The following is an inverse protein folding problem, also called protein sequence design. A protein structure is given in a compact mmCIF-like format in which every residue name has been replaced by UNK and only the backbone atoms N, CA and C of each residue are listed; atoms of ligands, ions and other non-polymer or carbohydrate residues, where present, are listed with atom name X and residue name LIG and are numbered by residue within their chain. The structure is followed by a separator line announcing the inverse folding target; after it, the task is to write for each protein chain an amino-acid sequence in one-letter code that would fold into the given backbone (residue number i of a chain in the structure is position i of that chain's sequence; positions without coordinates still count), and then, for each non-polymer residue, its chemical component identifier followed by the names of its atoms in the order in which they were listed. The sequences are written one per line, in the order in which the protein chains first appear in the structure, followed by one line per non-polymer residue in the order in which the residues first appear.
data_IF_476075535336
#
_entry.id   IF_476075535336
#
_cell.length_a   1.000
_cell.length_b   1.000
_cell.length_c   1.000
_cell.angle_alpha   90.00
_cell.angle_beta   90.00
_cell.angle_gamma   90.00
#
_symmetry.space_group_name_H-M   'P 1'
#
loop_
_entity.id
_entity.type
_entity.pdbx_description
1 polymer ?
#
# COMPACT_ATOMS: atom_id res chain seq x y z
N UNK A 1 -64.19 69.55 59.04
CA UNK A 1 -62.91 70.71 59.09
C UNK A 1 -61.53 70.19 59.29
N UNK A 2 -60.90 71.17 59.34
CA UNK A 2 -60.54 72.22 58.20
C UNK A 2 -59.23 72.14 57.85
N UNK A 3 -58.53 72.24 57.10
CA UNK A 3 -57.80 73.24 55.79
C UNK A 3 -56.48 73.44 56.39
N UNK A 4 -55.05 73.18 55.88
CA UNK A 4 -54.48 73.86 55.91
C UNK A 4 -53.31 73.68 54.76
N UNK A 5 -53.27 74.90 53.73
CA UNK A 5 -52.51 74.77 52.75
C UNK A 5 -51.32 75.23 53.38
N UNK A 6 -49.58 74.87 52.30
CA UNK A 6 -48.74 75.27 52.58
C UNK A 6 -48.13 74.81 51.23
N UNK A 7 -47.95 75.91 50.17
CA UNK A 7 -47.09 75.77 48.79
C UNK A 7 -45.65 76.04 49.03
N UNK A 8 -44.77 75.16 48.21
CA UNK A 8 -43.53 75.98 48.27
C UNK A 8 -43.10 75.27 47.17
N UNK A 9 -42.33 76.02 46.20
CA UNK A 9 -41.44 76.40 45.41
C UNK A 9 -40.73 75.17 44.54
N UNK A 10 -40.56 75.29 43.36
CA UNK A 10 -40.41 74.87 42.10
C UNK A 10 -38.42 74.26 42.28
N UNK A 11 -37.95 74.41 42.11
CA UNK A 11 -36.40 74.00 41.84
C UNK A 11 -36.57 72.92 40.67
N UNK A 12 -36.38 73.42 39.29
CA UNK A 12 -36.02 72.65 37.91
C UNK A 12 -34.31 71.89 38.00
N UNK A 13 -33.95 71.28 38.37
CA UNK A 13 -33.42 69.99 38.54
C UNK A 13 -32.90 70.15 36.51
N UNK A 14 -32.12 70.00 35.66
CA UNK A 14 -32.02 70.07 34.89
C UNK A 14 -31.03 68.35 34.59
N UNK A 15 -31.44 66.98 34.36
CA UNK A 15 -30.40 65.81 34.20
C UNK A 15 -29.78 65.90 33.09
N UNK A 16 -28.95 66.16 32.98
CA UNK A 16 -28.26 65.74 31.07
C UNK A 16 -28.30 64.20 31.63
N UNK A 17 -28.39 63.60 30.77
CA UNK A 17 -28.59 62.12 30.47
C UNK A 17 -27.42 62.33 29.22
N UNK A 18 -26.46 60.83 30.12
CA UNK A 18 -25.53 60.35 29.64
C UNK A 18 -25.97 59.98 28.14
N UNK A 19 -25.55 60.13 26.90
CA UNK A 19 -25.21 59.72 25.70
C UNK A 19 -24.89 57.91 25.78
N UNK A 20 -25.57 57.47 25.22
CA UNK A 20 -25.66 55.71 25.41
C UNK A 20 -24.36 55.76 23.69
N UNK A 21 -23.09 55.11 24.53
CA UNK A 21 -22.37 54.61 23.37
C UNK A 21 -23.26 53.80 22.37
N UNK A 22 -22.87 54.18 20.98
CA UNK A 22 -23.58 53.35 19.54
C UNK A 22 -23.01 51.52 19.85
N UNK A 23 -24.32 51.28 19.81
CA UNK A 23 -24.45 49.80 19.50
C UNK A 23 -23.86 49.28 18.61
N UNK A 24 -22.13 49.07 18.88
CA UNK A 24 -21.78 48.03 17.27
C UNK A 24 -22.63 46.81 17.19
N UNK A 25 -22.79 46.74 16.48
CA UNK A 25 -23.49 45.50 15.68
C UNK A 25 -22.40 43.98 14.95
N UNK A 26 -22.75 43.39 16.28
CA UNK A 26 -21.68 42.05 16.48
C UNK A 26 -21.07 41.75 14.84
N UNK A 27 -20.53 42.05 14.25
CA UNK A 27 -20.23 41.93 12.81
C UNK A 27 -19.75 40.16 12.79
N UNK A 28 -21.10 39.03 12.61
CA UNK A 28 -21.00 37.87 12.63
C UNK A 28 -20.12 37.34 11.53
N UNK A 29 -18.46 37.25 12.31
CA UNK A 29 -17.83 36.23 11.43
C UNK A 29 -18.28 35.16 10.93
N UNK A 30 -18.56 34.47 9.88
CA UNK A 30 -19.06 33.53 8.87
C UNK A 30 -17.15 33.43 9.21
N UNK A 31 -17.02 31.88 9.91
CA UNK A 31 -15.38 31.46 9.73
C UNK A 31 -16.17 30.07 9.17
N UNK A 32 -16.42 29.85 7.74
CA UNK A 32 -16.59 28.86 7.00
C UNK A 32 -15.01 28.13 7.03
N UNK A 33 -15.47 26.90 8.00
CA UNK A 33 -14.73 25.57 7.97
C UNK A 33 -14.59 24.86 6.67
N UNK A 34 -13.69 25.21 5.75
CA UNK A 34 -13.50 24.00 4.76
C UNK A 34 -12.72 23.57 5.09
N UNK A 35 -13.13 21.80 5.55
CA UNK A 35 -12.97 20.35 6.11
C UNK A 35 -12.10 20.05 4.02
N UNK A 36 -11.42 20.25 4.22
CA UNK A 36 -10.31 19.47 3.16
C UNK A 36 -9.72 17.88 3.29
N UNK A 37 -10.83 17.23 2.83
CA UNK A 37 -10.45 15.27 2.51
C UNK A 37 -9.30 15.21 1.80
N UNK A 38 -8.19 14.59 1.97
CA UNK A 38 -7.08 14.15 1.54
C UNK A 38 -6.60 12.75 1.49
N UNK A 39 -6.90 12.07 0.19
CA UNK A 39 -6.43 10.80 -1.00
C UNK A 39 -4.96 10.76 -0.78
N UNK A 40 -4.74 10.08 -0.51
CA UNK A 40 -2.98 9.05 -0.30
C UNK A 40 -2.70 7.63 -1.05
N UNK A 41 -2.05 7.89 -2.01
CA UNK A 41 -1.97 6.96 -2.90
C UNK A 41 -0.31 6.62 -2.86
N UNK A 42 -0.30 5.29 -2.60
CA UNK A 42 1.55 4.97 -2.99
C UNK A 42 1.33 4.36 -4.40
N UNK A 43 2.33 4.83 -5.29
CA UNK A 43 2.67 4.68 -6.41
C UNK A 43 4.20 4.55 -6.68
N UNK A 44 4.71 3.49 -7.66
CA UNK A 44 6.23 3.04 -7.88
C UNK A 44 6.39 3.61 -9.20
N UNK A 45 7.15 3.94 -9.29
CA UNK A 45 8.07 4.57 -10.99
C UNK A 45 9.09 4.29 -11.38
N UNK A 46 8.99 2.88 -12.42
CA UNK A 46 9.96 2.43 -12.78
C UNK A 46 10.15 2.70 -14.56
N UNK A 47 11.61 2.66 -14.62
CA UNK A 47 11.67 2.56 -16.52
C UNK A 47 11.62 1.39 -16.93
N UNK A 48 11.79 1.69 -18.28
CA UNK A 48 11.25 0.14 -19.02
C UNK A 48 12.38 -0.89 -18.41
N UNK A 49 13.66 -0.47 -17.87
CA UNK A 49 14.53 -1.82 -17.49
C UNK A 49 13.99 -2.38 -16.17
N UNK A 50 13.26 -1.77 -15.90
CA UNK A 50 12.53 -2.21 -14.28
C UNK A 50 13.41 -1.28 -12.96
N UNK A 51 14.10 -0.23 -13.52
CA UNK A 51 14.69 0.68 -12.37
C UNK A 51 13.67 1.31 -11.53
N UNK A 52 13.63 1.49 -10.37
CA UNK A 52 13.35 2.46 -9.71
C UNK A 52 13.50 4.14 -10.44
N UNK A 53 12.50 5.34 -10.64
CA UNK A 53 13.03 6.73 -11.16
C UNK A 53 12.58 7.18 -9.56
N UNK A 54 14.14 7.74 -9.35
CA UNK A 54 13.80 8.45 -8.50
C UNK A 54 13.78 10.25 -8.30
N UNK A 55 13.59 11.18 -7.76
CA UNK A 55 13.54 12.72 -7.78
C UNK A 55 12.23 13.46 -8.68
N UNK A 56 11.00 12.48 -8.52
CA UNK A 56 10.09 12.80 -9.52
C UNK A 56 9.28 14.35 -8.42
N UNK A 57 8.62 14.80 -9.20
CA UNK A 57 7.91 16.02 -8.07
C UNK A 57 6.48 15.66 -9.00
N UNK A 58 5.21 16.70 -8.43
CA UNK A 58 3.91 16.43 -8.44
C UNK A 58 4.07 17.06 -10.08
N UNK A 59 4.31 17.47 -10.89
CA UNK A 59 4.56 17.91 -12.08
C UNK A 59 4.43 16.51 -13.23
N UNK A 60 5.22 15.99 -12.71
CA UNK A 60 6.03 14.78 -13.45
C UNK A 60 5.03 13.25 -13.32
N UNK A 61 3.81 13.73 -12.60
CA UNK A 61 2.84 12.20 -12.62
C UNK A 61 1.22 13.45 -13.26
N UNK A 62 0.75 12.24 -13.69
CA UNK A 62 -0.91 12.71 -14.62
C UNK A 62 -1.70 11.69 -12.84
N UNK A 63 -2.30 12.57 -12.53
CA UNK A 63 -3.45 11.43 -11.78
C UNK A 63 -4.92 11.42 -12.42
N UNK A 64 -5.24 11.00 -12.24
CA UNK A 64 -6.85 10.75 -12.86
C UNK A 64 -7.74 9.67 -12.29
N UNK A 65 -8.83 10.69 -11.31
CA UNK A 65 -10.27 9.72 -10.78
C UNK A 65 -11.38 9.77 -12.22
N UNK A 66 -12.06 8.71 -12.23
CA UNK A 66 -12.71 8.52 -13.10
C UNK A 66 -12.82 9.00 -14.25
N UNK A 67 -11.58 9.04 -14.57
CA UNK A 67 -10.83 9.81 -16.17
C UNK A 67 -10.64 11.08 -16.40
N UNK A 68 -11.14 12.26 -14.93
CA UNK A 68 -10.81 13.34 -14.71
C UNK A 68 -9.53 13.45 -14.35
N UNK A 69 -8.57 14.59 -15.00
CA UNK A 69 -7.31 14.76 -14.29
C UNK A 69 -7.57 15.58 -13.10
N UNK A 70 -6.63 15.29 -12.00
CA UNK A 70 -7.07 16.31 -10.80
C UNK A 70 -5.52 16.12 -10.45
N UNK A 71 -5.40 17.59 -9.82
CA UNK A 71 -3.96 18.07 -9.50
C UNK A 71 -3.60 16.99 -8.52
N UNK A 72 -2.35 16.75 -8.32
CA UNK A 72 -1.56 16.30 -7.08
C UNK A 72 -0.79 17.59 -5.55
N UNK A 73 -0.93 17.68 -4.50
CA UNK A 73 -0.40 18.61 -4.27
C UNK A 73 0.93 18.21 -4.01
N UNK A 74 1.43 16.85 -3.47
CA UNK A 74 2.67 16.73 -3.48
C UNK A 74 2.99 15.57 -3.67
N UNK A 75 4.03 15.03 -4.13
CA UNK A 75 5.04 13.57 -4.53
C UNK A 75 5.72 13.44 -3.57
N UNK A 76 6.33 12.41 -2.77
CA UNK A 76 7.27 12.14 -1.42
C UNK A 76 8.09 11.15 -1.81
N UNK A 77 9.32 10.67 -2.19
CA UNK A 77 9.81 9.82 -2.14
C UNK A 77 10.22 9.23 -1.22
N UNK A 78 9.61 7.93 -0.81
CA UNK A 78 9.90 7.23 0.43
C UNK A 78 10.79 5.85 0.25
N UNK A 79 12.44 6.02 0.23
CA UNK A 79 13.57 4.99 -0.06
C UNK A 79 12.98 4.27 0.71
N UNK A 80 13.27 2.20 0.41
CA UNK A 80 13.30 1.75 1.07
C UNK A 80 14.76 1.93 2.01
N UNK A 81 14.59 1.18 3.20
CA UNK A 81 16.18 1.41 4.39
C UNK A 81 17.09 0.65 3.48
N UNK A 82 17.80 1.99 3.26
CA UNK A 82 19.36 1.20 2.48
C UNK A 82 20.05 0.52 3.22
N UNK A 83 20.52 -0.82 2.33
CA UNK A 83 22.15 -1.82 2.64
C UNK A 83 22.92 -0.42 3.52
N UNK A 84 23.21 -0.52 4.64
CA UNK A 84 24.30 -0.03 4.93
C UNK A 84 25.76 0.08 3.85
N UNK A 85 25.96 0.51 2.81
CA UNK A 85 26.72 0.65 2.07
C UNK A 85 27.77 1.84 3.00
N UNK A 86 29.33 1.82 2.97
CA UNK A 86 29.68 2.43 3.46
C UNK A 86 29.89 3.57 2.70
N UNK A 87 29.95 4.77 3.43
CA UNK A 87 30.21 6.13 2.31
C UNK A 87 31.03 6.32 1.26
N UNK A 88 30.87 5.58 0.01
CA UNK A 88 31.66 6.30 -0.93
C UNK A 88 31.75 7.69 -0.81
N UNK A 89 33.05 8.05 -0.34
CA UNK A 89 33.06 9.89 -0.53
C UNK A 89 32.88 10.47 -1.81
N UNK A 90 32.12 11.58 -1.76
CA UNK A 90 31.46 12.50 -2.67
C UNK A 90 32.43 13.00 -3.88
N UNK A 91 32.40 12.72 -4.85
CA UNK A 91 33.76 13.65 -5.76
C UNK A 91 33.03 15.36 -5.77
N UNK A 92 34.44 15.60 -5.25
CA UNK A 92 34.60 17.40 -5.02
C UNK A 92 33.99 17.93 -6.14
N UNK A 93 32.74 18.77 -6.00
CA UNK A 93 32.25 19.60 -7.14
C UNK A 93 30.64 19.99 -7.39
N UNK A 94 29.94 19.05 -7.39
CA UNK A 94 28.52 19.18 -7.23
C UNK A 94 28.14 20.51 -6.14
N UNK A 95 28.00 21.78 -6.09
CA UNK A 95 26.54 22.21 -5.82
C UNK A 95 25.21 21.89 -6.48
N UNK A 96 24.22 20.93 -6.06
CA UNK A 96 22.96 21.07 -6.06
C UNK A 96 22.07 20.73 -5.05
N UNK A 97 21.24 21.99 -4.85
CA UNK A 97 20.63 22.44 -3.51
C UNK A 97 19.62 21.42 -3.58
N UNK A 98 19.49 19.79 -3.97
CA UNK A 98 18.45 19.41 -3.56
C UNK A 98 17.68 19.04 -2.67
N UNK A 99 16.72 19.90 -2.01
CA UNK A 99 15.98 19.68 -1.01
C UNK A 99 15.39 18.28 -0.98
N UNK A 100 16.49 17.54 -0.33
CA UNK A 100 15.40 16.54 0.49
C UNK A 100 15.17 16.53 1.60
N UNK A 101 13.84 16.63 1.97
CA UNK A 101 13.17 17.02 2.99
C UNK A 101 13.28 15.38 3.38
N UNK A 102 14.19 14.68 3.83
CA UNK A 102 14.39 13.76 5.25
C UNK A 102 13.56 14.34 6.07
N UNK A 103 12.41 13.71 6.51
CA UNK A 103 12.34 13.72 8.12
C UNK A 103 13.24 13.61 8.61
N UNK A 104 13.83 14.75 9.95
CA UNK A 104 14.95 14.02 10.79
C UNK A 104 14.57 13.44 11.54
N UNK A 105 15.53 12.34 11.40
CA UNK A 105 15.22 10.89 12.25
C UNK A 105 15.60 11.65 13.86
N UNK A 106 14.16 11.02 14.22
CA UNK A 106 14.38 11.42 16.23
C UNK A 106 15.07 10.53 16.59
N UNK A 107 16.22 11.28 17.13
CA UNK A 107 17.29 10.27 17.35
C UNK A 107 16.69 9.10 18.30
N UNK A 108 16.83 8.05 17.65
CA UNK A 108 16.71 6.65 18.37
C UNK A 108 15.43 5.48 17.99
N UNK A 109 14.83 6.01 16.74
CA UNK A 109 13.85 5.07 15.96
C UNK A 109 14.41 5.02 15.07
N UNK A 110 14.96 3.49 14.43
CA UNK A 110 15.35 3.13 13.33
C UNK A 110 14.29 3.43 12.22
N UNK A 111 14.01 3.53 11.12
CA UNK A 111 13.00 3.81 10.07
C UNK A 111 12.26 2.39 10.36
N UNK A 112 10.99 1.78 10.47
CA UNK A 112 10.25 0.67 10.45
C UNK A 112 10.53 0.21 9.20
N UNK A 113 11.62 -1.13 9.19
CA UNK A 113 11.75 -2.52 8.06
C UNK A 113 10.41 -2.38 7.51
N UNK A 114 10.32 -2.68 6.24
CA UNK A 114 9.15 -3.18 5.19
C UNK A 114 8.85 -4.69 5.65
N UNK A 115 7.06 -4.78 5.66
CA UNK A 115 6.89 -6.11 6.08
C UNK A 115 6.58 -7.02 4.36
N UNK A 116 7.22 -7.80 4.12
CA UNK A 116 7.60 -8.27 2.82
C UNK A 116 6.25 -9.94 3.25
N UNK A 117 5.67 -10.47 2.73
CA UNK A 117 5.03 -11.36 2.02
C UNK A 117 5.57 -12.35 1.19
N UNK A 118 6.56 -13.57 1.36
CA UNK A 118 6.50 -14.28 -0.06
C UNK A 118 5.06 -15.08 0.23
N UNK A 119 4.01 -15.48 -0.91
CA UNK A 119 3.19 -16.34 -1.06
C UNK A 119 3.50 -17.31 -2.29
N UNK A 120 3.81 -18.47 -1.87
CA UNK A 120 3.48 -19.01 -2.76
C UNK A 120 2.44 -20.38 -3.46
N UNK A 121 1.82 -20.52 -4.23
CA UNK A 121 0.81 -21.19 -5.01
C UNK A 121 1.73 -22.37 -5.48
N UNK A 122 1.56 -23.60 -4.50
CA UNK A 122 2.11 -25.01 -4.72
C UNK A 122 0.84 -25.70 -5.56
N UNK A 123 1.04 -26.60 -6.30
CA UNK A 123 0.31 -27.39 -7.08
C UNK A 123 1.15 -28.82 -7.22
N UNK A 124 0.11 -30.03 -7.31
CA UNK A 124 1.04 -31.24 -7.11
C UNK A 124 1.01 -32.08 -8.19
N UNK A 125 0.79 -31.05 -9.81
CA UNK A 125 1.47 -31.09 -11.06
C UNK A 125 2.35 -30.93 -11.15
N UNK A 126 3.46 -31.76 -11.38
CA UNK A 126 4.96 -31.95 -12.03
C UNK A 126 5.45 -31.00 -12.92
N UNK A 127 4.45 -30.79 -13.70
CA UNK A 127 4.64 -29.62 -14.80
C UNK A 127 4.79 -28.06 -14.51
N UNK A 128 3.62 -28.19 -12.68
CA UNK A 128 3.45 -26.71 -12.14
C UNK A 128 4.58 -26.36 -11.24
N UNK A 129 5.60 -27.78 -10.91
CA UNK A 129 6.09 -27.44 -9.67
C UNK A 129 7.69 -27.19 -10.70
N UNK A 130 8.25 -27.16 -11.44
CA UNK A 130 9.68 -26.56 -11.91
C UNK A 130 9.60 -24.87 -12.06
N UNK A 131 8.58 -24.57 -11.82
CA UNK A 131 8.11 -22.71 -12.68
C UNK A 131 8.68 -22.55 -10.60
N UNK A 132 7.78 -23.00 -9.42
CA UNK A 132 7.99 -22.16 -8.39
C UNK A 132 9.48 -22.97 -7.53
N UNK A 133 9.88 -23.79 -8.15
CA UNK A 133 11.90 -24.21 -7.76
C UNK A 133 12.59 -23.48 -8.64
N UNK A 134 12.22 -22.66 -9.74
CA UNK A 134 13.03 -22.04 -10.05
C UNK A 134 12.89 -20.33 -9.68
N UNK A 135 11.41 -20.22 -9.51
CA UNK A 135 11.77 -19.01 -8.21
C UNK A 135 11.86 -19.00 -7.17
N UNK A 136 11.99 -19.78 -6.62
CA UNK A 136 12.73 -20.34 -5.12
C UNK A 136 13.87 -20.05 -4.56
N UNK A 137 14.83 -19.82 -5.97
CA UNK A 137 16.32 -20.28 -6.13
C UNK A 137 16.27 -18.36 -6.02
N UNK A 138 15.65 -17.75 -7.02
CA UNK A 138 15.61 -16.05 -7.55
C UNK A 138 15.10 -15.41 -6.18
N UNK A 139 13.83 -15.77 -5.30
CA UNK A 139 13.53 -15.42 -3.87
C UNK A 139 14.40 -15.57 -3.28
N UNK A 140 15.48 -16.23 -3.06
CA UNK A 140 16.77 -16.51 -2.03
C UNK A 140 17.79 -14.96 -2.39
N UNK A 141 17.85 -14.87 -3.70
CA UNK A 141 18.77 -13.79 -4.23
C UNK A 141 17.92 -12.26 -3.04
N UNK A 142 16.48 -12.01 -3.89
CA UNK A 142 16.05 -10.99 -2.91
C UNK A 142 16.06 -11.11 -1.33
N UNK A 143 16.20 -11.82 -0.93
CA UNK A 143 16.45 -12.21 0.67
C UNK A 143 17.83 -11.72 1.14
N UNK A 144 18.99 -11.87 0.74
CA UNK A 144 20.21 -11.08 0.30
C UNK A 144 20.41 -9.64 -0.12
N UNK A 145 19.36 -9.38 -0.70
CA UNK A 145 18.96 -7.48 -1.04
C UNK A 145 18.29 -6.69 -0.06
N UNK A 146 17.57 -7.36 1.21
CA UNK A 146 16.68 -7.10 1.78
C UNK A 146 18.00 -5.94 3.01
N UNK A 147 17.17 -4.91 3.56
CA UNK A 147 17.54 -3.99 4.21
C UNK A 147 17.23 -4.90 5.30
N UNK A 148 18.46 -4.35 6.66
CA UNK A 148 18.93 -5.47 7.76
C UNK A 148 17.37 -5.06 9.11
N UNK A 149 16.27 -3.84 8.87
CA UNK A 149 15.09 -3.87 9.25
C UNK A 149 14.19 -4.55 8.70
N UNK A 150 14.07 -5.05 7.76
CA UNK A 150 13.06 -5.80 6.78
C UNK A 150 12.60 -6.89 7.00
N UNK A 151 11.43 -7.08 7.37
CA UNK A 151 11.04 -8.35 7.75
C UNK A 151 10.44 -9.59 6.62
N UNK A 152 9.92 -10.83 6.78
CA UNK A 152 9.58 -11.50 5.61
C UNK A 152 8.69 -12.81 6.60
N UNK A 153 7.54 -12.68 5.98
CA UNK A 153 6.62 -13.90 6.30
C UNK A 153 6.82 -14.56 4.86
N UNK A 154 6.36 -16.10 5.06
CA UNK A 154 6.28 -17.08 4.50
C UNK A 154 4.96 -17.64 4.43
N UNK A 155 4.00 -18.10 3.48
CA UNK A 155 3.25 -18.09 3.25
C UNK A 155 2.72 -19.41 2.00
N UNK A 156 2.23 -20.59 2.08
CA UNK A 156 2.28 -21.76 0.76
C UNK A 156 0.87 -21.80 1.22
N UNK A 157 0.03 -21.83 -0.14
CA UNK A 157 -1.26 -22.30 -0.47
C UNK A 157 -1.12 -23.90 -1.68
N UNK A 158 -1.62 -24.57 -1.08
CA UNK A 158 -1.73 -25.92 -1.44
C UNK A 158 -2.55 -26.85 -1.45
N UNK A 159 -3.92 -26.48 -1.57
CA UNK A 159 -5.48 -26.56 -1.30
C UNK A 159 -5.57 -26.02 0.09
N UNK A 160 -4.80 -25.72 0.79
CA UNK A 160 -4.75 -24.84 2.39
C UNK A 160 -3.91 -23.72 2.43
N UNK A 161 -4.31 -22.78 3.16
CA UNK A 161 -3.29 -21.70 3.49
C UNK A 161 -2.25 -22.36 4.65
N UNK A 162 -1.29 -21.89 4.29
CA UNK A 162 -0.21 -22.67 5.33
C UNK A 162 0.77 -21.40 5.66
N UNK A 163 1.19 -20.89 7.23
CA UNK A 163 2.01 -19.50 7.43
C UNK A 163 2.80 -20.45 7.75
N UNK A 164 4.37 -20.94 6.97
CA UNK A 164 4.82 -21.49 7.17
C UNK A 164 6.42 -20.53 8.05
N UNK A 165 6.56 -19.21 7.69
CA UNK A 165 7.43 -18.73 8.80
C UNK A 165 6.74 -17.09 8.91
N UNK A 166 6.65 -16.79 10.00
CA UNK A 166 6.19 -15.27 10.49
C UNK A 166 7.12 -14.44 10.21
N UNK A 167 6.64 -13.33 10.46
CA UNK A 167 7.62 -11.82 10.35
C UNK A 167 8.65 -12.15 10.75
N UNK A 168 9.91 -12.07 10.46
CA UNK A 168 11.44 -12.26 10.73
C UNK A 168 12.51 -11.45 9.69
N UNK A 169 13.47 -10.67 10.63
CA UNK A 169 14.74 -10.44 9.68
C UNK A 169 16.04 -11.53 9.88
N UNK A 170 15.49 -12.21 10.45
CA UNK A 170 16.72 -13.72 10.36
C UNK A 170 16.38 -14.26 8.68
N UNK A 171 17.80 -13.69 8.32
CA UNK A 171 18.43 -14.65 6.81
C UNK A 171 18.48 -15.87 7.12
N UNK A 172 19.13 -16.18 7.97
CA UNK A 172 19.49 -17.72 7.89
C UNK A 172 18.29 -18.55 7.72
N UNK A 173 17.06 -18.33 8.51
CA UNK A 173 15.85 -19.12 8.65
C UNK A 173 14.93 -18.71 7.41
N UNK A 174 15.51 -17.70 7.13
CA UNK A 174 14.40 -17.02 5.64
C UNK A 174 14.83 -17.91 4.41
N UNK A 175 16.37 -18.04 4.25
CA UNK A 175 16.97 -18.90 3.46
C UNK A 175 16.60 -20.17 3.47
N UNK A 176 16.89 -21.29 4.85
CA UNK A 176 16.36 -22.16 5.05
C UNK A 176 14.85 -22.86 4.76
N UNK A 177 13.87 -21.74 5.10
CA UNK A 177 12.49 -21.61 4.86
C UNK A 177 12.08 -21.67 3.54
N UNK A 178 12.22 -20.53 2.56
CA UNK A 178 12.15 -20.56 1.59
C UNK A 178 13.20 -21.59 0.83
N UNK A 179 13.92 -21.90 0.98
CA UNK A 179 14.98 -23.56 0.42
C UNK A 179 13.81 -24.56 0.08
N UNK A 180 12.97 -24.77 1.48
CA UNK A 180 11.99 -25.94 1.71
C UNK A 180 10.49 -25.56 1.26
N UNK A 181 10.57 -24.49 1.20
CA UNK A 181 8.72 -23.88 1.74
C UNK A 181 7.50 -24.74 0.58
N UNK A 182 8.14 -24.97 -0.49
CA UNK A 182 7.56 -25.82 -1.40
C UNK A 182 7.76 -27.40 -1.38
N UNK A 183 8.74 -27.61 -0.78
CA UNK A 183 9.10 -29.00 -1.12
C UNK A 183 8.45 -30.01 0.03
N UNK A 184 8.44 -29.26 1.20
CA UNK A 184 8.10 -29.88 2.48
C UNK A 184 6.89 -29.12 2.89
N UNK A 185 5.57 -30.13 2.27
CA UNK A 185 4.48 -30.20 3.37
C UNK A 185 4.26 -30.20 4.49
N UNK A 186 5.24 -29.81 5.18
CA UNK A 186 4.82 -30.13 6.70
C UNK A 186 4.19 -28.59 6.99
N UNK A 187 2.87 -28.86 7.49
CA UNK A 187 2.28 -28.02 8.45
C UNK A 187 2.69 -27.63 10.08
N UNK A 188 3.95 -27.47 10.31
CA UNK A 188 3.92 -27.55 11.80
C UNK A 188 3.55 -25.82 12.15
N UNK A 189 2.88 -25.55 13.29
CA UNK A 189 2.68 -24.60 13.67
C UNK A 189 3.88 -23.65 13.94
N UNK A 190 3.93 -22.85 13.52
CA UNK A 190 4.73 -21.92 13.15
C UNK A 190 4.37 -20.52 15.07
N UNK A 191 4.78 -20.39 15.86
CA UNK A 191 4.95 -19.40 16.99
C UNK A 191 5.19 -18.17 16.45
N UNK A 192 3.66 -17.31 16.92
CA UNK A 192 4.46 -15.50 16.69
C UNK A 192 5.90 -14.98 17.14
N UNK A 193 6.37 -14.44 16.09
CA UNK A 193 7.40 -13.94 16.43
C UNK A 193 7.34 -12.58 17.29
N UNK A 194 7.93 -11.68 17.77
CA UNK A 194 8.29 -10.58 17.92
C UNK A 194 7.07 -9.46 17.44
N UNK A 195 6.22 -8.83 17.68
CA UNK A 195 5.28 -7.84 17.04
C UNK A 195 6.67 -7.20 16.04
N UNK A 196 5.88 -6.88 14.88
CA UNK A 196 4.77 -7.27 13.94
C UNK A 196 4.56 -8.82 14.18
N UNK A 197 3.71 -9.52 14.52
CA UNK A 197 3.58 -10.65 13.98
C UNK A 197 2.24 -11.36 13.67
N UNK A 198 2.75 -11.62 12.21
CA UNK A 198 1.23 -12.39 11.18
C UNK A 198 0.91 -13.64 11.66
N UNK A 199 1.57 -14.31 12.67
CA UNK A 199 1.08 -15.63 13.19
C UNK A 199 -0.23 -15.36 14.35
N UNK A 200 0.15 -13.96 14.72
CA UNK A 200 -0.77 -13.41 16.15
C UNK A 200 -2.80 -13.55 15.68
N UNK A 201 -2.27 -12.81 14.43
CA UNK A 201 -3.85 -12.22 13.51
C UNK A 201 -4.23 -13.57 12.68
N UNK A 202 -3.49 -14.51 12.27
CA UNK A 202 -3.42 -15.71 10.97
C UNK A 202 -4.92 -16.85 12.06
N UNK A 203 -5.91 -16.63 11.22
CA UNK A 203 -6.70 -17.90 11.32
C UNK A 203 -6.88 -18.94 10.75
N UNK A 204 -6.07 -20.01 11.38
CA UNK A 204 -5.88 -21.32 11.22
C UNK A 204 -7.11 -22.06 10.70
N UNK A 205 -8.24 -21.90 11.57
CA UNK A 205 -9.58 -22.49 10.96
C UNK A 205 -10.14 -22.08 9.80
N UNK A 206 -10.09 -21.00 9.27
CA UNK A 206 -10.29 -20.32 7.77
C UNK A 206 -9.07 -21.14 6.96
N UNK A 207 -7.98 -20.23 7.04
CA UNK A 207 -6.96 -20.96 6.63
C UNK A 207 -6.87 -22.81 5.75
N UNK A 208 -7.16 -23.45 6.95
CA UNK A 208 -7.29 -24.53 6.54
C UNK A 208 -8.65 -25.27 5.49
N UNK A 209 -9.63 -23.81 6.05
CA UNK A 209 -10.86 -24.11 5.03
C UNK A 209 -10.42 -23.60 3.94
N UNK A 210 -9.54 -22.75 3.29
CA UNK A 210 -9.14 -21.95 1.95
C UNK A 210 -8.82 -22.72 1.08
N UNK A 211 -9.76 -22.99 -0.11
CA UNK A 211 -9.88 -23.84 -1.19
C UNK A 211 -9.50 -23.26 -2.38
N UNK A 212 -9.09 -22.36 -2.70
CA UNK A 212 -8.75 -21.34 -3.61
C UNK A 212 -7.97 -20.45 -3.14
N UNK A 213 -7.21 -19.67 -3.96
CA UNK A 213 -6.20 -18.60 -4.02
C UNK A 213 -6.99 -17.29 -3.33
N UNK A 214 -7.94 -17.38 -3.75
CA UNK A 214 -8.84 -15.88 -3.44
C UNK A 214 -9.17 -15.92 -2.45
N UNK A 215 -10.22 -16.75 -1.60
CA UNK A 215 -10.35 -17.26 -0.15
C UNK A 215 -8.77 -17.33 0.74
N UNK A 216 -8.04 -18.00 0.12
CA UNK A 216 -6.80 -18.03 0.65
C UNK A 216 -5.60 -16.20 0.96
N UNK A 217 -5.99 -15.55 -0.07
CA UNK A 217 -5.87 -14.04 -0.15
C UNK A 217 -6.64 -13.44 0.93
N UNK A 218 -8.38 -13.84 0.78
CA UNK A 218 -9.02 -13.33 1.59
C UNK A 218 -8.40 -13.03 3.14
N UNK A 219 -8.40 -14.77 3.47
CA UNK A 219 -7.62 -15.07 4.52
C UNK A 219 -6.25 -14.51 5.31
N UNK A 220 -5.61 -14.46 4.48
CA UNK A 220 -3.74 -13.34 4.84
C UNK A 220 -4.39 -11.81 4.96
N UNK A 221 -4.96 -11.81 4.08
CA UNK A 221 -5.50 -10.14 3.91
C UNK A 221 -5.73 -9.61 5.14
N UNK A 222 -6.95 -10.62 5.79
CA UNK A 222 -7.98 -10.27 6.95
C UNK A 222 -6.63 -10.19 8.09
N UNK A 223 -5.58 -10.81 8.46
CA UNK A 223 -5.01 -10.75 9.06
C UNK A 223 -3.39 -9.65 9.54
N UNK A 224 -3.02 -9.21 7.53
CA UNK A 224 -2.47 -8.26 7.64
C UNK A 224 -2.69 -6.74 7.46
N UNK A 225 -4.18 -6.93 7.78
CA UNK A 225 -4.77 -5.59 8.13
C UNK A 225 -4.84 -5.12 9.59
N UNK A 226 -4.57 -5.98 10.38
CA UNK A 226 -4.06 -5.90 12.20
C UNK A 226 -2.79 -5.17 12.44
N UNK A 227 -2.03 -5.26 11.25
CA UNK A 227 -0.59 -5.08 11.23
C UNK A 227 -0.17 -3.37 10.35
N UNK A 228 0.21 -2.95 11.13
CA UNK A 228 0.36 -1.11 10.74
C UNK A 228 1.08 -0.75 9.61
N UNK A 229 1.39 -0.20 9.40
CA UNK A 229 2.30 0.34 7.71
C UNK A 229 1.69 -0.05 6.53
N UNK A 230 2.67 -0.09 5.27
CA UNK A 230 2.30 -0.68 4.10
C UNK A 230 3.18 -1.76 3.89
N UNK A 231 2.33 -2.74 3.17
CA UNK A 231 2.93 -4.14 3.02
C UNK A 231 3.04 -4.35 1.32
N UNK A 232 4.23 -5.64 1.59
CA UNK A 232 4.38 -6.02 0.09
C UNK A 232 3.95 -6.86 -0.20
N UNK A 233 3.28 -7.86 -0.78
CA UNK A 233 3.03 -9.58 -0.87
C UNK A 233 3.71 -9.94 -2.66
N UNK A 234 4.61 -11.01 -2.43
CA UNK A 234 5.20 -11.61 -3.25
C UNK A 234 4.85 -12.70 -3.65
N UNK A 235 3.44 -13.11 -4.96
CA UNK A 235 2.14 -13.91 -5.11
C UNK A 235 3.62 -14.70 -6.31
N UNK A 236 4.04 -15.60 -5.87
CA UNK A 236 4.94 -16.66 -7.30
C UNK A 236 3.36 -17.96 -7.06
N UNK A 237 3.11 -17.83 -8.37
CA UNK A 237 1.83 -18.48 -8.56
C UNK A 237 1.51 -19.17 -10.26
N UNK A 238 0.44 -19.62 -10.38
CA UNK A 238 0.18 -20.40 -11.73
C UNK A 238 -0.70 -19.50 -12.04
N UNK A 239 -1.57 -19.04 -11.51
CA UNK A 239 -3.29 -18.33 -11.47
C UNK A 239 -4.24 -18.35 -10.83
N UNK A 240 -5.21 -17.47 -10.63
CA UNK A 240 -6.44 -17.17 -10.10
C UNK A 240 -7.87 -17.34 -10.84
N UNK A 241 -8.95 -18.19 -10.17
CA UNK A 241 -10.02 -18.02 -10.82
C UNK A 241 -10.42 -19.35 -11.30
N UNK A 242 -11.48 -19.82 -11.97
CA UNK A 242 -11.93 -20.68 -12.59
C UNK A 242 -12.31 -20.59 -13.87
N UNK A 243 -11.95 -21.23 -14.55
CA UNK A 243 -11.99 -21.57 -16.33
C UNK A 243 -13.13 -22.07 -16.77
N UNK A 244 -14.12 -21.08 -16.88
CA UNK A 244 -15.42 -21.41 -18.06
C UNK A 244 -15.47 -22.58 -19.50
N UNK A 245 -15.00 -23.73 -19.74
CA UNK A 245 -14.50 -23.83 -21.08
C UNK A 245 -15.94 -23.67 -22.20
N UNK A 246 -17.28 -23.29 -21.79
CA UNK A 246 -18.36 -23.15 -22.27
C UNK A 246 -18.02 -21.95 -23.07
N UNK A 247 -18.00 -20.88 -22.11
CA UNK A 247 -17.69 -19.85 -22.39
C UNK A 247 -16.31 -18.75 -22.77
N UNK A 248 -15.25 -19.56 -22.81
CA UNK A 248 -14.45 -19.59 -22.89
C UNK A 248 -13.56 -18.42 -21.74
N UNK A 249 -14.37 -18.15 -21.17
CA UNK A 249 -13.85 -16.92 -19.71
C UNK A 249 -13.41 -17.65 -18.54
N UNK A 250 -12.41 -16.72 -17.63
CA UNK A 250 -12.39 -16.53 -16.68
C UNK A 250 -12.92 -15.68 -15.68
N UNK A 251 -13.66 -16.26 -14.63
CA UNK A 251 -14.33 -15.98 -13.51
C UNK A 251 -13.39 -16.29 -12.11
N UNK A 252 -13.59 -14.91 -11.54
CA UNK A 252 -12.71 -15.01 -10.21
C UNK A 252 -14.08 -15.64 -9.27
N UNK A 253 -13.63 -16.51 -7.94
CA UNK A 253 -14.40 -16.89 -7.17
C UNK A 253 -14.65 -16.09 -6.00
N UNK A 254 -15.78 -15.78 -5.58
CA UNK A 254 -16.89 -14.25 -5.10
C UNK A 254 -15.80 -14.22 -3.43
N UNK A 255 -14.90 -14.83 -3.30
CA UNK A 255 -14.35 -14.20 -2.39
C UNK A 255 -13.10 -13.14 -3.18
N UNK A 256 -12.79 -13.15 -3.89
CA UNK A 256 -11.79 -12.25 -4.78
C UNK A 256 -12.44 -10.30 -3.88
N UNK A 257 -13.75 -10.27 -4.30
CA UNK A 257 -14.02 -9.16 -4.41
C UNK A 257 -13.87 -8.65 -2.29
N UNK A 258 -14.05 -9.22 -1.87
CA UNK A 258 -14.15 -9.10 0.07
C UNK A 258 -12.06 -9.04 -0.12
N UNK A 259 -11.80 -9.79 -0.35
CA UNK A 259 -10.20 -9.97 -0.79
C UNK A 259 -9.67 -8.67 -1.08
N UNK A 260 -9.96 -8.19 -2.44
CA UNK A 260 -9.53 -6.69 -2.98
C UNK A 260 -9.75 -6.11 -1.98
N UNK A 261 -10.65 -5.66 -0.86
CA UNK A 261 -11.24 -4.43 -0.48
C UNK A 261 -10.21 -4.44 0.75
N UNK A 262 -10.23 -5.82 1.59
CA UNK A 262 -9.27 -6.11 2.46
C UNK A 262 -8.02 -6.00 2.40
N UNK A 263 -7.50 -6.10 1.26
CA UNK A 263 -6.08 -5.92 0.79
C UNK A 263 -5.50 -4.40 0.82
N UNK A 264 -6.40 -3.61 0.00
CA UNK A 264 -6.29 -2.22 -0.06
C UNK A 264 -6.52 -1.65 1.39
N UNK A 265 -7.58 -1.90 2.02
CA UNK A 265 -7.53 -1.29 3.68
C UNK A 265 -5.73 -1.93 4.31
N UNK A 266 -5.62 -3.04 4.09
CA UNK A 266 -4.24 -3.58 4.75
C UNK A 266 -3.40 -3.02 4.61
N UNK A 267 -3.30 -2.05 3.17
CA UNK A 267 -2.24 -1.41 2.35
C UNK A 267 -1.47 -2.37 1.75
N UNK A 268 -2.05 -3.52 1.32
CA UNK A 268 -1.21 -4.20 0.37
C UNK A 268 -0.56 -4.05 -0.61
N UNK A 269 0.44 -4.21 -1.48
CA UNK A 269 0.78 -4.28 -2.73
C UNK A 269 0.82 -5.78 -3.06
N UNK A 270 0.71 -5.86 -4.24
CA UNK A 270 0.23 -7.59 -4.22
C UNK A 270 1.38 -7.75 -5.85
N UNK A 271 2.60 -8.26 -6.03
CA UNK A 271 3.70 -8.38 -7.14
C UNK A 271 3.20 -9.94 -7.28
N UNK A 272 2.80 -10.17 -8.97
CA UNK A 272 2.43 -11.52 -9.28
C UNK A 272 3.23 -11.82 -10.29
N UNK A 273 4.11 -13.09 -9.73
CA UNK A 273 5.07 -13.61 -10.54
C UNK A 273 4.46 -15.08 -10.83
N UNK A 274 4.20 -14.89 -12.09
CA UNK A 274 3.45 -15.88 -12.82
C UNK A 274 4.31 -17.04 -13.28
N UNK A 275 4.73 -18.54 -12.75
CA UNK A 275 6.04 -19.43 -13.41
C UNK A 275 5.52 -20.41 -14.31
N UNK A 276 3.94 -20.44 -14.50
CA UNK A 276 3.70 -21.63 -15.81
C UNK A 276 4.28 -21.67 -17.11
N UNK A 277 4.79 -22.67 -17.52
CA UNK A 277 5.27 -22.65 -18.89
C UNK A 277 4.91 -22.34 -19.96
N UNK A 278 4.25 -21.25 -20.13
CA UNK A 278 3.23 -21.06 -21.62
C UNK A 278 3.67 -19.08 -21.44
N UNK A 279 3.71 -19.28 -22.69
CA UNK A 279 3.62 -17.54 -23.32
C UNK A 279 2.27 -17.27 -23.01
N UNK A 280 0.92 -18.34 -23.17
CA UNK A 280 -0.26 -17.52 -22.53
C UNK A 280 -1.16 -18.72 -22.02
N UNK A 281 -1.98 -18.21 -20.82
CA UNK A 281 -3.14 -19.06 -20.16
C UNK A 281 -3.88 -18.50 -19.48
N UNK A 282 -5.39 -19.17 -19.56
CA UNK A 282 -6.20 -18.33 -19.22
C UNK A 282 -6.37 -17.95 -17.56
N UNK A 283 -5.96 -18.50 -16.51
CA UNK A 283 -6.04 -18.14 -15.56
C UNK A 283 -5.14 -16.77 -15.28
N UNK A 284 -3.98 -16.75 -15.76
CA UNK A 284 -3.16 -15.51 -15.53
C UNK A 284 -3.73 -14.27 -15.52
N UNK A 285 -5.02 -14.21 -16.18
CA UNK A 285 -5.77 -13.15 -15.78
C UNK A 285 -6.53 -12.39 -14.11
N UNK A 286 -6.85 -13.39 -13.72
CA UNK A 286 -6.74 -13.55 -12.03
C UNK A 286 -5.84 -12.69 -11.90
N UNK A 287 -3.94 -13.51 -12.09
CA UNK A 287 -3.13 -12.72 -11.23
C UNK A 287 -2.83 -11.14 -11.75
N UNK A 288 -3.13 -10.82 -13.18
CA UNK A 288 -3.02 -9.77 -13.57
C UNK A 288 -3.61 -8.63 -12.93
N UNK A 289 -5.51 -9.30 -12.18
CA UNK A 289 -6.40 -8.34 -12.20
C UNK A 289 -6.04 -8.01 -10.61
N UNK A 290 -5.01 -9.28 -9.50
CA UNK A 290 -5.14 -8.96 -8.37
C UNK A 290 -3.78 -7.69 -8.26
N UNK A 291 -3.00 -7.63 -8.94
CA UNK A 291 -1.61 -6.95 -9.32
C UNK A 291 -2.04 -5.85 -9.89
N UNK A 292 -3.23 -5.41 -10.63
CA UNK A 292 -3.28 -4.09 -10.83
C UNK A 292 -4.31 -3.10 -9.82
N UNK A 293 -5.41 -4.21 -8.94
CA UNK A 293 -5.96 -3.86 -8.18
C UNK A 293 -5.64 -3.34 -6.95
N UNK A 294 -4.02 -3.85 -6.62
CA UNK A 294 -3.27 -3.40 -5.89
C UNK A 294 -2.25 -2.80 -5.79
N UNK A 295 -2.06 -1.92 -6.61
CA UNK A 295 -0.74 -0.97 -7.14
C UNK A 295 0.59 -1.96 -7.33
N UNK A 296 0.64 -3.35 -7.44
CA UNK A 296 1.88 -3.72 -7.86
C UNK A 296 1.73 -4.23 -9.77
N UNK A 297 2.03 -5.64 -9.83
CA UNK A 297 2.66 -5.67 -11.31
C UNK A 297 2.41 -7.13 -11.68
N UNK A 298 2.32 -7.53 -12.62
CA UNK A 298 2.39 -8.58 -13.14
C UNK A 298 3.43 -9.28 -14.13
N UNK A 299 4.21 -10.31 -13.81
CA UNK A 299 5.56 -10.60 -14.88
C UNK A 299 5.09 -12.29 -14.68
N UNK A 300 4.96 -12.65 -16.16
CA UNK A 300 5.46 -14.05 -16.69
C UNK A 300 7.18 -14.05 -16.53
N UNK A 301 7.55 -14.91 -15.82
CA UNK A 301 8.83 -15.71 -15.16
C UNK A 301 9.84 -16.71 -16.18
N UNK A 302 8.37 -17.65 -16.73
CA UNK A 302 9.00 -18.64 -17.55
C UNK A 302 10.46 -18.39 -19.08
N UNK A 303 10.10 -17.22 -19.52
CA UNK A 303 11.28 -16.95 -20.56
C UNK A 303 12.36 -16.05 -20.00
N UNK A 304 11.94 -14.92 -19.19
CA UNK A 304 12.66 -13.74 -18.73
C UNK A 304 12.62 -13.39 -17.06
N UNK A 305 13.14 -14.84 -16.28
CA UNK A 305 12.87 -14.30 -14.51
C UNK A 305 13.93 -13.38 -14.24
N UNK A 306 15.01 -13.24 -14.53
CA UNK A 306 15.77 -11.94 -14.25
C UNK A 306 15.52 -10.87 -14.24
N UNK A 307 14.77 -10.70 -15.52
CA UNK A 307 13.61 -9.28 -15.66
C UNK A 307 13.10 -9.47 -15.27
N UNK A 308 11.97 -9.89 -14.71
CA UNK A 308 11.17 -10.09 -13.40
C UNK A 308 10.93 -9.84 -12.06
N UNK A 309 12.17 -10.17 -12.00
CA UNK A 309 13.47 -10.00 -10.77
C UNK A 309 13.89 -8.45 -10.50
N UNK A 310 14.47 -8.20 -11.21
CA UNK A 310 15.19 -6.72 -11.87
C UNK A 310 13.79 -6.12 -11.20
N UNK A 311 12.55 -5.73 -11.91
CA UNK A 311 11.82 -4.97 -11.80
C UNK A 311 10.91 -5.36 -10.79
N UNK A 312 10.91 -6.68 -9.36
CA UNK A 312 10.75 -6.46 -7.94
C UNK A 312 11.39 -5.48 -7.67
N UNK A 313 13.25 -6.12 -7.38
CA UNK A 313 13.80 -5.09 -6.98
C UNK A 313 13.59 -3.58 -6.83
N UNK A 314 13.39 -3.77 -8.22
CA UNK A 314 13.25 -2.02 -8.54
C UNK A 314 11.47 -1.56 -7.89
N UNK A 315 10.80 -2.18 -7.72
CA UNK A 315 9.63 -1.78 -7.31
C UNK A 315 10.17 -1.84 -5.90
N UNK A 316 10.83 -2.55 -5.41
CA UNK A 316 11.14 -2.83 -3.21
C UNK A 316 11.93 -1.23 -3.23
N UNK A 317 12.90 -0.70 -4.18
CA UNK A 317 13.62 0.06 -3.64
C UNK A 317 12.65 1.53 -3.22
N UNK A 318 12.03 1.71 -3.55
CA UNK A 318 10.97 2.52 -3.09
C UNK A 318 9.87 3.00 -3.54
N UNK A 319 8.90 3.76 -3.04
CA UNK A 319 7.59 4.77 -3.70
C UNK A 319 7.38 5.29 -3.63
N UNK A 320 6.72 6.29 -4.46
CA UNK A 320 5.84 7.84 -3.80
C UNK A 320 4.63 7.90 -3.03
N UNK A 321 4.70 8.87 -2.11
CA UNK A 321 3.60 8.98 -1.88
C UNK A 321 2.68 10.09 -2.43
N UNK A 322 2.25 9.66 -2.97
CA UNK A 322 1.27 11.06 -3.45
C UNK A 322 -0.26 11.13 -2.98
N UNK A 323 -0.17 12.71 -3.03
CA UNK A 323 -1.46 13.50 -2.37
C UNK A 323 -1.94 14.31 -3.30
N UNK A 324 -3.50 14.41 -3.16
CA UNK A 324 -4.52 14.93 -4.06
C UNK A 324 -5.77 14.97 -2.78
N UNK A 325 -6.46 16.39 -3.11
CA UNK A 325 -7.71 17.01 -2.54
C UNK A 325 -8.80 15.95 -2.96
N UNK A 326 -9.64 15.24 -2.31
CA UNK A 326 -10.50 14.38 -2.47
C UNK A 326 -11.54 15.17 -3.35
N UNK A 327 -12.29 14.51 -4.55
CA UNK A 327 -12.62 14.98 -5.64
C UNK A 327 -14.46 15.10 -4.91
N UNK A 328 -14.88 15.95 -5.04
CA UNK A 328 -16.45 15.66 -4.36
C UNK A 328 -17.37 14.74 -5.45
N UNK A 329 -17.13 13.34 -5.35
CA UNK A 329 -17.82 12.55 -5.79
C UNK A 329 -18.76 11.84 -4.62
N UNK A 330 -19.48 11.04 -5.76
CA UNK A 330 -20.90 10.37 -4.93
C UNK A 330 -19.79 9.25 -4.15
N UNK A 331 -20.67 9.01 -2.57
CA UNK A 331 -19.70 7.75 -1.81
C UNK A 331 -19.63 6.61 -2.75
N UNK A 332 -18.74 5.87 -2.72
CA UNK A 332 -18.14 4.40 -3.49
C UNK A 332 -16.70 4.17 -3.98
N UNK A 333 -16.66 3.44 -4.87
CA UNK A 333 -15.73 2.88 -5.43
C UNK A 333 -14.91 4.21 -6.38
N UNK A 334 -13.64 4.73 -6.47
CA UNK A 334 -13.69 5.60 -7.82
C UNK A 334 -12.47 5.20 -8.38
N UNK A 335 -12.17 5.30 -9.76
CA UNK A 335 -11.00 4.67 -10.25
C UNK A 335 -10.00 5.59 -10.35
N UNK A 336 -8.50 5.56 -10.02
CA UNK A 336 -7.36 5.95 -10.04
C UNK A 336 -6.72 5.38 -11.49
N UNK A 337 -5.95 6.34 -11.94
CA UNK A 337 -5.03 5.97 -13.11
C UNK A 337 -4.06 6.66 -13.08
N UNK A 338 -2.43 6.55 -12.86
CA UNK A 338 -1.40 7.12 -12.26
C UNK A 338 -0.45 7.12 -13.44
N UNK A 339 -0.10 7.83 -13.92
CA UNK A 339 1.06 8.10 -15.29
C UNK A 339 1.97 9.34 -15.54
N UNK A 340 3.17 9.18 -15.60
CA UNK A 340 4.04 9.86 -15.90
C UNK A 340 3.97 11.08 -17.18
N UNK A 341 4.55 12.71 -16.96
CA UNK A 341 4.57 13.49 -17.70
C UNK A 341 5.85 13.28 -18.20
N UNK A 342 6.01 13.68 -19.78
CA UNK A 342 7.13 13.91 -20.66
C UNK A 342 8.23 12.81 -20.18
N UNK A 343 8.26 11.65 -19.59
CA UNK A 343 9.18 10.73 -19.56
C UNK A 343 8.90 9.68 -19.91
N UNK A 344 9.57 8.94 -20.21
CA UNK A 344 8.98 6.58 -20.54
C UNK A 344 9.10 5.87 -19.00
N UNK A 345 8.65 5.21 -18.32
CA UNK A 345 8.41 4.55 -17.75
C UNK A 345 6.97 4.03 -17.31
N UNK A 346 6.96 3.35 -16.55
CA UNK A 346 5.68 2.69 -15.61
C UNK A 346 5.44 3.40 -14.75
N UNK A 347 4.05 3.41 -14.12
CA UNK A 347 4.17 3.72 -12.89
C UNK A 347 2.56 2.97 -12.04
N UNK A 348 3.07 2.13 -11.06
CA UNK A 348 2.50 0.88 -9.91
C UNK A 348 1.74 1.59 -8.97
N UNK A 349 0.03 1.69 -9.21
CA UNK A 349 -0.55 2.37 -8.16
C UNK A 349 -1.75 1.74 -8.00
N UNK A 350 -2.80 1.57 -6.89
CA UNK A 350 -3.62 1.06 -6.65
C UNK A 350 -4.80 1.56 -7.64
N UNK A 351 -5.93 0.67 -8.14
CA UNK A 351 -6.37 1.21 -9.48
C UNK A 351 -7.85 1.97 -8.98
N UNK A 352 -8.01 1.51 -7.23
CA UNK A 352 -9.47 2.74 -7.18
C UNK A 352 -8.98 2.76 -5.33
N UNK A 353 -9.49 3.67 -4.81
CA UNK A 353 -10.23 4.17 -3.80
C UNK A 353 -11.35 4.54 -2.96
N UNK A 354 -11.93 4.06 -1.87
CA UNK A 354 -13.11 4.69 -1.63
C UNK A 354 -13.53 5.90 -1.30
N UNK A 355 -14.47 6.41 -1.53
CA UNK A 355 -14.75 8.01 -1.88
C UNK A 355 -15.77 8.58 -1.15
#
# INVERSE_FOLDING_TARGET
MPILRAAALAGLAALVQPAEPPKTDPQIRFREQVEVERVVVEARAVDDAGMPIAGLGPADFRLKVDGKVVPLESAYWVAAAAKETAPEAPPEGATTETFVVTPEPVEGESAPGRLIVFFFQKDFDESRLTGPLRMQKTALSVVDDLAPADRVAVVVFDHHLNLRLDFTSDRETLRHVIGNAILLGDARYTPPNPPPSLAEHFDRVRARKAASPETALLVLADALKELPGPKTMVFVGWGMGRYDGRSGSVTLEPDYGPARRTLLEARVTVFCLDVTQADYHSLEVGLQQVAEDTGGFYARTHLFPDQAMRRLEGALAGHYVLTFEKPRLRPGPHAIDVGLVGRKGTVFAKSSYEG
#
